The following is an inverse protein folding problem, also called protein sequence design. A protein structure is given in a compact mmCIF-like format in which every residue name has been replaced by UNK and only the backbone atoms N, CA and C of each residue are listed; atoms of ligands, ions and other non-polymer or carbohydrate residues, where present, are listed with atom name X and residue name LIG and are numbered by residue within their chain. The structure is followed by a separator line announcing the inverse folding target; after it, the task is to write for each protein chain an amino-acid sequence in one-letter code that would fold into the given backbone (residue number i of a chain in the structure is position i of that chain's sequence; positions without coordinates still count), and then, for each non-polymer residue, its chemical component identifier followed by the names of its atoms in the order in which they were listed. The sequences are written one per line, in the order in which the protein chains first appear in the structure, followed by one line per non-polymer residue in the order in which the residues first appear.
data_IF_825284037655
#
_entry.id   IF_825284037655
#
_cell.length_a   1.000
_cell.length_b   1.000
_cell.length_c   1.000
_cell.angle_alpha   90.00
_cell.angle_beta   90.00
_cell.angle_gamma   90.00
#
_symmetry.space_group_name_H-M   'P 1'
#
loop_
_entity.id
_entity.type
_entity.pdbx_description
1 polymer ?
#
# COMPACT_ATOMS: atom_id res chain seq x y z
N UNK A 1 19.91 50.97 88.09
CA UNK A 1 18.92 49.84 87.02
C UNK A 1 19.64 49.28 86.45
N UNK A 2 18.93 48.39 86.71
CA UNK A 2 19.63 47.22 85.59
C UNK A 2 18.56 46.23 85.10
N UNK A 3 18.76 46.00 84.04
CA UNK A 3 18.17 44.44 83.40
C UNK A 3 18.60 43.87 81.78
N UNK A 4 19.78 43.68 81.52
CA UNK A 4 19.71 42.85 79.95
C UNK A 4 18.82 41.56 80.37
N UNK A 5 18.45 41.14 78.86
CA UNK A 5 17.68 39.89 78.76
C UNK A 5 18.19 39.69 77.30
N UNK A 6 18.80 37.97 77.50
CA UNK A 6 19.09 37.15 76.33
C UNK A 6 17.78 36.04 76.08
N UNK A 7 17.74 35.86 75.22
CA UNK A 7 16.83 34.81 74.91
C UNK A 7 17.01 33.73 73.80
N UNK A 8 17.12 32.18 74.14
CA UNK A 8 18.45 31.45 73.56
C UNK A 8 17.68 30.94 72.50
N UNK A 9 18.42 30.23 71.52
CA UNK A 9 18.83 29.15 70.56
C UNK A 9 18.31 27.78 70.92
N UNK A 10 17.26 27.21 70.76
CA UNK A 10 17.40 25.82 70.68
C UNK A 10 17.12 25.05 69.19
N UNK A 11 18.44 24.33 68.81
CA UNK A 11 18.41 23.62 68.32
C UNK A 11 17.73 22.04 68.15
N UNK A 12 16.60 21.62 67.38
CA UNK A 12 15.91 20.40 66.78
C UNK A 12 17.07 19.36 65.53
N UNK A 13 17.83 18.23 66.40
CA UNK A 13 18.65 17.16 66.01
C UNK A 13 17.51 16.29 65.63
N UNK A 14 17.13 16.10 64.47
CA UNK A 14 16.62 14.84 64.00
C UNK A 14 17.60 13.52 63.25
N UNK A 15 17.62 12.62 63.74
CA UNK A 15 18.52 11.39 63.20
C UNK A 15 17.86 10.54 62.41
N UNK A 16 18.95 10.38 61.52
CA UNK A 16 18.57 8.91 60.92
C UNK A 16 20.26 8.74 60.43
N UNK A 17 20.52 7.30 59.99
CA UNK A 17 21.07 6.68 59.64
C UNK A 17 22.02 6.61 58.53
N UNK A 18 23.08 6.49 58.33
CA UNK A 18 23.80 5.99 57.05
C UNK A 18 23.60 4.81 57.01
N UNK A 19 23.77 4.16 55.47
CA UNK A 19 24.43 2.86 54.92
C UNK A 19 24.13 2.66 53.57
N UNK A 20 25.23 2.09 53.11
CA UNK A 20 25.89 1.55 52.15
C UNK A 20 25.36 1.63 50.54
N UNK A 21 26.29 2.28 49.90
CA UNK A 21 26.44 1.38 48.36
C UNK A 21 25.92 0.38 47.94
N UNK A 22 25.17 0.37 46.33
CA UNK A 22 25.45 -0.67 45.42
C UNK A 22 25.44 -0.42 44.23
N UNK A 23 26.45 -0.89 43.70
CA UNK A 23 26.24 -1.15 41.81
C UNK A 23 25.42 -0.78 40.71
N UNK A 24 25.87 0.23 40.03
CA UNK A 24 25.45 0.03 38.45
C UNK A 24 25.39 -1.27 38.11
N UNK A 25 24.56 -2.19 38.06
CA UNK A 25 24.46 -2.98 37.12
C UNK A 25 23.23 -2.71 36.08
N UNK A 26 23.65 -2.65 34.66
CA UNK A 26 22.00 -2.66 33.93
C UNK A 26 21.75 -4.34 33.77
N UNK A 27 20.16 -4.40 34.07
CA UNK A 27 19.66 -5.85 33.68
C UNK A 27 18.82 -5.57 32.28
N UNK A 28 19.60 -6.53 31.58
CA UNK A 28 18.55 -7.46 30.71
C UNK A 28 18.00 -6.68 29.69
N UNK A 29 18.60 -6.36 28.69
CA UNK A 29 17.70 -6.25 27.09
C UNK A 29 16.77 -7.83 27.15
N UNK A 30 15.58 -8.00 27.05
CA UNK A 30 15.36 -8.69 26.79
C UNK A 30 14.52 -8.89 25.28
N UNK A 31 15.40 -9.68 24.34
CA UNK A 31 14.60 -9.54 23.00
C UNK A 31 13.13 -10.39 23.52
N UNK A 32 11.99 -9.83 23.81
CA UNK A 32 11.17 -10.31 23.29
C UNK A 32 10.81 -11.33 21.59
N UNK A 33 11.18 -12.51 22.07
CA UNK A 33 10.56 -13.32 20.76
C UNK A 33 9.38 -13.60 21.01
N UNK A 34 8.67 -12.72 20.48
CA UNK A 34 7.15 -12.96 19.65
C UNK A 34 6.81 -14.20 19.82
N UNK A 35 6.28 -15.45 20.91
CA UNK A 35 5.52 -16.12 20.65
C UNK A 35 4.16 -16.20 19.17
N UNK A 36 4.87 -16.57 18.08
CA UNK A 36 3.78 -16.43 17.33
C UNK A 36 2.43 -17.23 17.42
N UNK A 37 1.60 -16.41 17.66
CA UNK A 37 -0.08 -16.77 17.99
C UNK A 37 -0.36 -17.68 16.58
N UNK A 38 -0.98 -19.17 16.74
CA UNK A 38 -0.73 -20.21 16.16
C UNK A 38 -2.03 -19.58 15.46
N UNK A 39 -2.50 -19.15 14.46
CA UNK A 39 -3.58 -18.70 13.70
C UNK A 39 -4.25 -20.22 13.39
N UNK A 40 -5.15 -21.03 14.55
CA UNK A 40 -6.20 -21.77 14.02
C UNK A 40 -7.52 -21.26 12.73
N UNK A 41 -6.98 -21.22 11.76
CA UNK A 41 -8.21 -21.30 10.66
C UNK A 41 -8.93 -22.75 10.54
N UNK A 42 -9.73 -22.02 12.12
CA UNK A 42 -10.91 -23.15 12.44
C UNK A 42 -12.01 -22.48 11.01
N UNK A 43 -12.02 -23.72 9.75
CA UNK A 43 -12.92 -23.25 8.64
C UNK A 43 -13.80 -23.56 9.36
N UNK A 44 -14.71 -22.90 9.62
CA UNK A 44 -16.14 -23.12 10.23
C UNK A 44 -16.84 -23.57 8.89
N UNK A 45 -17.58 -24.93 9.02
CA UNK A 45 -18.43 -25.27 7.97
C UNK A 45 -18.91 -24.47 7.21
N UNK A 46 -18.74 -24.26 6.10
CA UNK A 46 -19.28 -23.73 4.91
C UNK A 46 -18.48 -22.18 4.37
N UNK A 47 -16.80 -22.44 5.20
CA UNK A 47 -16.28 -21.64 4.82
C UNK A 47 -15.89 -22.19 2.57
N UNK A 48 -16.00 -20.83 2.12
CA UNK A 48 -15.26 -21.51 0.80
C UNK A 48 -14.00 -21.72 0.95
N UNK A 49 -13.68 -22.87 -0.07
CA UNK A 49 -12.63 -22.91 -0.45
C UNK A 49 -11.56 -22.01 -0.50
N UNK A 50 -10.52 -22.03 -0.36
CA UNK A 50 -9.40 -21.26 -0.12
C UNK A 50 -7.87 -21.60 -0.81
N UNK A 51 -7.11 -20.83 -1.86
CA UNK A 51 -6.13 -21.39 -2.48
C UNK A 51 -4.64 -20.72 -2.22
N UNK A 52 -3.33 -21.12 -2.06
CA UNK A 52 -2.54 -20.65 -1.57
C UNK A 52 -1.45 -21.76 -2.83
N UNK A 53 -0.11 -20.33 -2.89
CA UNK A 53 0.99 -21.55 -3.76
C UNK A 53 1.83 -21.72 -3.21
N UNK A 54 2.45 -23.41 -3.05
CA UNK A 54 3.30 -24.08 -2.47
C UNK A 54 4.78 -23.23 -3.04
N UNK A 55 5.49 -23.10 -2.07
CA UNK A 55 7.11 -22.66 -2.88
C UNK A 55 7.74 -23.46 -2.11
N UNK A 56 7.39 -24.22 -1.02
CA UNK A 56 8.60 -25.67 -0.63
C UNK A 56 7.49 -27.06 0.08
N UNK A 57 7.91 -28.48 -0.06
CA UNK A 57 7.02 -29.04 0.72
C UNK A 57 8.16 -29.83 1.33
N UNK A 58 8.35 -30.24 2.33
CA UNK A 58 9.11 -31.31 2.71
C UNK A 58 8.72 -32.06 4.09
N UNK A 59 9.50 -32.82 4.90
CA UNK A 59 9.15 -34.04 6.03
C UNK A 59 9.81 -32.93 7.17
N UNK A 60 10.20 -31.78 7.38
CA UNK A 60 11.16 -31.31 8.67
C UNK A 60 9.73 -29.34 8.68
N UNK A 61 9.37 -29.39 9.91
CA UNK A 61 9.20 -28.20 10.16
C UNK A 61 9.96 -26.97 9.72
N UNK A 62 11.33 -27.42 10.22
CA UNK A 62 12.22 -26.00 10.54
C UNK A 62 12.59 -25.88 8.99
N UNK A 63 12.60 -27.06 7.73
CA UNK A 63 12.84 -26.48 6.87
C UNK A 63 11.99 -25.54 5.81
N UNK A 64 10.81 -26.06 6.32
CA UNK A 64 9.74 -25.37 6.08
C UNK A 64 9.66 -23.65 6.08
N UNK A 65 9.97 -23.55 7.81
CA UNK A 65 10.12 -22.18 8.44
C UNK A 65 10.95 -21.49 8.22
N UNK A 66 12.52 -21.72 7.46
CA UNK A 66 13.54 -21.25 6.79
C UNK A 66 12.90 -21.05 5.33
N UNK A 67 12.22 -21.66 4.87
CA UNK A 67 11.72 -21.48 3.52
C UNK A 67 10.83 -20.27 3.57
N UNK A 68 9.66 -20.12 4.57
CA UNK A 68 9.00 -19.47 4.55
C UNK A 68 9.65 -17.95 5.00
N UNK A 69 10.75 -17.95 5.87
CA UNK A 69 11.31 -16.52 6.28
C UNK A 69 12.26 -16.11 5.11
N UNK A 70 13.01 -16.91 4.27
CA UNK A 70 13.89 -16.24 3.23
C UNK A 70 12.39 -15.73 2.10
N UNK A 71 11.22 -16.53 2.06
CA UNK A 71 10.40 -15.96 1.30
C UNK A 71 10.21 -14.41 1.57
N UNK A 72 9.77 -14.94 2.74
CA UNK A 72 9.38 -13.27 3.47
C UNK A 72 9.73 -11.59 3.54
N UNK A 73 11.52 -12.16 3.84
CA UNK A 73 12.55 -11.16 3.62
C UNK A 73 12.33 -10.58 1.86
N UNK A 74 11.91 -11.52 0.71
CA UNK A 74 11.97 -11.19 -0.23
C UNK A 74 10.11 -10.30 -0.32
N UNK A 75 9.68 -10.42 0.44
CA UNK A 75 8.08 -9.48 0.42
C UNK A 75 6.94 -10.14 0.16
N UNK A 76 7.04 -11.27 0.17
CA UNK A 76 5.95 -12.58 0.03
C UNK A 76 5.47 -12.55 1.59
N UNK A 77 4.32 -12.65 1.56
CA UNK A 77 2.98 -13.56 3.10
C UNK A 77 3.14 -14.79 3.12
N UNK A 78 4.02 -15.59 3.76
CA UNK A 78 4.59 -17.05 3.90
C UNK A 78 3.65 -17.92 5.03
N UNK A 79 3.04 -18.63 4.63
CA UNK A 79 2.30 -19.36 5.73
C UNK A 79 3.10 -20.93 5.79
N UNK A 80 3.05 -21.60 6.92
CA UNK A 80 4.13 -22.68 7.24
C UNK A 80 2.63 -23.42 7.74
N UNK A 81 2.52 -24.07 6.64
CA UNK A 81 1.29 -25.06 6.66
C UNK A 81 1.72 -26.94 6.90
N UNK A 82 0.79 -27.50 7.61
CA UNK A 82 0.65 -28.94 8.52
C UNK A 82 -0.16 -29.74 7.52
N UNK A 83 0.63 -30.90 6.68
CA UNK A 83 -0.87 -31.31 6.15
C UNK A 83 -0.89 -33.22 6.97
N UNK A 84 -2.05 -32.88 7.49
CA UNK A 84 -2.16 -34.22 8.97
C UNK A 84 -2.35 -35.32 7.97
N UNK A 85 -2.96 -35.14 6.90
CA UNK A 85 -3.13 -36.57 5.79
C UNK A 85 -1.88 -37.28 5.23
N UNK A 86 -0.72 -36.40 5.17
CA UNK A 86 0.23 -37.50 4.58
C UNK A 86 1.48 -37.14 5.54
N UNK A 87 2.01 -38.88 5.74
CA UNK A 87 3.13 -39.08 6.37
C UNK A 87 4.40 -38.37 5.76
N UNK A 88 4.62 -38.27 4.22
CA UNK A 88 5.83 -37.67 3.83
C UNK A 88 5.56 -36.38 3.60
N UNK A 89 6.50 -35.37 3.51
CA UNK A 89 6.29 -34.03 2.99
C UNK A 89 5.00 -33.68 3.86
N UNK A 90 5.08 -33.72 5.22
CA UNK A 90 4.37 -33.52 6.03
C UNK A 90 4.15 -31.77 6.28
N UNK A 91 5.30 -30.76 5.69
CA UNK A 91 5.11 -29.41 5.66
C UNK A 91 5.21 -28.92 4.41
N UNK A 92 4.64 -27.78 4.38
CA UNK A 92 4.88 -27.06 3.29
C UNK A 92 5.13 -25.09 3.54
N UNK A 93 5.87 -24.52 2.94
CA UNK A 93 5.76 -22.96 2.55
C UNK A 93 4.53 -22.55 1.83
N UNK A 94 3.53 -22.01 1.77
CA UNK A 94 2.72 -21.31 1.09
C UNK A 94 2.69 -20.28 0.95
N UNK A 95 2.75 -19.25 -0.18
CA UNK A 95 2.68 -17.93 -0.41
C UNK A 95 0.88 -17.74 -0.69
N UNK A 96 0.35 -16.53 0.35
CA UNK A 96 -1.05 -16.14 -0.24
C UNK A 96 -1.76 -16.72 0.30
N UNK A 97 -2.89 -16.28 0.33
CA UNK A 97 -4.43 -17.16 0.00
C UNK A 97 -5.43 -16.50 -0.65
N UNK A 98 -6.13 -17.35 -1.28
CA UNK A 98 -6.84 -16.74 -2.48
C UNK A 98 -8.18 -17.06 -2.12
N UNK A 99 -9.37 -16.56 -2.98
CA UNK A 99 -10.73 -17.16 -2.56
C UNK A 99 -10.95 -18.20 -4.36
N UNK A 100 -10.30 -17.97 -5.30
CA UNK A 100 -10.28 -18.53 -6.56
C UNK A 100 -9.17 -19.27 -6.74
N UNK A 101 -8.94 -20.60 -7.45
CA UNK A 101 -7.79 -21.10 -7.94
C UNK A 101 -7.05 -20.27 -9.04
N UNK A 102 -8.17 -19.64 -9.86
CA UNK A 102 -7.13 -18.94 -11.03
C UNK A 102 -6.74 -17.51 -10.52
N UNK A 103 -6.73 -16.83 -9.52
CA UNK A 103 -5.96 -15.72 -8.40
C UNK A 103 -4.65 -16.67 -7.98
N UNK A 104 -4.86 -17.74 -7.23
CA UNK A 104 -3.84 -18.69 -7.13
C UNK A 104 -2.49 -18.77 -8.20
N UNK A 105 -3.23 -18.86 -9.65
CA UNK A 105 -2.51 -19.15 -10.66
C UNK A 105 -1.71 -18.00 -11.11
N UNK A 106 -2.48 -16.56 -11.06
CA UNK A 106 -1.99 -15.54 -11.36
C UNK A 106 -0.88 -15.23 -10.55
N UNK A 107 -1.40 -15.49 -9.01
CA UNK A 107 -0.08 -15.41 -8.32
C UNK A 107 1.18 -16.12 -8.63
N UNK A 108 0.95 -17.81 -8.89
CA UNK A 108 2.07 -18.57 -8.92
C UNK A 108 3.17 -17.77 -10.27
N UNK A 109 2.46 -17.47 -11.47
CA UNK A 109 2.69 -16.47 -12.32
C UNK A 109 3.94 -15.93 -12.22
N UNK A 110 3.18 -15.11 -11.25
CA UNK A 110 3.80 -13.93 -10.69
C UNK A 110 5.61 -13.92 -9.88
N UNK A 111 5.31 -15.35 -8.89
CA UNK A 111 6.50 -15.37 -8.25
C UNK A 111 7.23 -16.45 -9.13
N UNK A 112 7.00 -17.13 -9.86
CA UNK A 112 7.70 -18.19 -10.84
C UNK A 112 8.66 -16.47 -11.39
N UNK A 113 8.12 -15.54 -12.11
CA UNK A 113 8.89 -14.64 -12.95
C UNK A 113 10.05 -14.09 -12.26
N UNK A 114 9.66 -13.12 -11.21
CA UNK A 114 10.09 -12.63 -10.07
C UNK A 114 10.96 -13.72 -9.17
N UNK A 115 11.02 -14.73 -9.07
CA UNK A 115 11.73 -15.75 -8.19
C UNK A 115 12.69 -17.08 -9.69
N UNK A 116 12.48 -16.57 -10.80
CA UNK A 116 13.05 -17.63 -11.08
C UNK A 116 12.92 -19.55 -10.86
N UNK A 117 11.60 -19.41 -10.17
CA UNK A 117 11.24 -20.66 -9.85
C UNK A 117 10.24 -21.22 -10.63
N UNK A 118 10.86 -22.89 -11.25
CA UNK A 118 10.15 -23.48 -12.00
C UNK A 118 8.88 -24.76 -11.61
N UNK A 119 9.18 -24.71 -10.24
CA UNK A 119 8.48 -25.98 -9.56
C UNK A 119 7.52 -25.83 -8.81
N UNK A 120 6.35 -24.78 -8.82
CA UNK A 120 5.67 -24.31 -7.37
C UNK A 120 4.39 -24.69 -8.19
N UNK A 121 3.12 -24.80 -7.46
CA UNK A 121 2.02 -25.70 -7.39
C UNK A 121 0.59 -25.06 -6.22
N UNK A 122 -0.05 -24.94 -7.17
CA UNK A 122 -1.67 -24.37 -6.06
C UNK A 122 -1.67 -25.71 -5.20
N UNK A 123 -2.11 -25.48 -3.68
CA UNK A 123 -3.05 -26.11 -2.99
C UNK A 123 -4.28 -25.36 -2.49
N UNK A 124 -5.03 -26.49 -2.40
CA UNK A 124 -6.40 -26.15 -1.97
C UNK A 124 -6.60 -25.71 -0.11
N UNK A 125 -6.45 -25.07 0.69
CA UNK A 125 -6.61 -25.59 2.05
C UNK A 125 -7.77 -26.29 2.56
N UNK A 126 -7.71 -27.40 2.57
CA UNK A 126 -8.73 -28.56 3.52
C UNK A 126 -8.28 -28.47 5.14
N UNK A 127 -9.90 -28.79 6.00
CA UNK A 127 -9.66 -28.72 6.92
C UNK A 127 -8.73 -30.38 7.58
N UNK A 128 -7.54 -30.46 6.55
CA UNK A 128 -6.38 -31.47 6.97
C UNK A 128 -5.31 -30.82 7.25
N UNK A 129 -5.44 -29.16 7.06
CA UNK A 129 -4.41 -28.78 6.57
C UNK A 129 -4.32 -27.58 7.73
N UNK A 130 -2.95 -27.49 8.34
CA UNK A 130 -3.13 -26.76 10.05
C UNK A 130 -1.99 -25.84 9.93
N UNK A 131 -2.39 -24.44 9.76
CA UNK A 131 -1.33 -23.29 9.82
C UNK A 131 -0.84 -23.59 11.51
N UNK A 132 0.83 -24.04 10.89
CA UNK A 132 1.22 -23.56 12.18
C UNK A 132 2.37 -22.25 12.30
N UNK A 133 2.58 -21.52 11.36
CA UNK A 133 2.94 -20.05 11.41
C UNK A 133 2.74 -19.29 10.19
N UNK A 134 2.70 -17.85 10.20
CA UNK A 134 2.62 -17.20 9.32
C UNK A 134 3.60 -16.53 9.73
N UNK A 135 4.78 -15.99 8.67
CA UNK A 135 5.70 -14.88 7.92
C UNK A 135 4.93 -13.82 7.38
N UNK A 136 5.17 -12.38 7.78
CA UNK A 136 4.57 -11.76 7.19
C UNK A 136 5.46 -10.92 6.16
N UNK A 137 5.31 -10.67 5.37
CA UNK A 137 6.44 -9.67 3.96
C UNK A 137 6.69 -8.76 4.65
N UNK A 138 8.30 -8.61 4.59
CA UNK A 138 9.25 -7.39 5.12
C UNK A 138 9.52 -6.60 4.09
N UNK A 139 8.18 -5.35 4.16
CA UNK A 139 8.56 -4.28 3.51
C UNK A 139 10.04 -4.16 3.86
N UNK A 140 11.15 -3.90 2.26
CA UNK A 140 12.24 -3.99 2.58
C UNK A 140 12.21 -2.18 2.42
N UNK A 141 12.36 -2.08 4.00
CA UNK A 141 13.16 -0.74 4.05
C UNK A 141 13.94 -0.25 3.26
N UNK A 142 14.18 0.59 1.96
CA UNK A 142 14.27 1.15 1.37
C UNK A 142 16.03 1.67 1.74
N UNK A 143 16.89 0.67 1.44
CA UNK A 143 18.84 1.09 1.92
C UNK A 143 18.83 1.94 1.16
N UNK A 144 19.22 3.54 2.18
CA UNK A 144 19.71 4.42 1.48
C UNK A 144 21.10 4.30 0.60
N UNK A 145 20.32 4.75 -0.91
CA UNK A 145 21.54 4.27 -2.22
C UNK A 145 23.02 5.36 -1.82
N UNK A 146 22.43 6.31 -0.98
CA UNK A 146 23.94 7.29 -0.65
C UNK A 146 24.72 6.49 0.64
N UNK A 147 24.71 5.47 1.13
CA UNK A 147 25.77 4.88 2.08
C UNK A 147 26.32 3.89 1.57
N UNK A 148 27.15 4.31 0.53
CA UNK A 148 28.69 3.42 0.26
C UNK A 148 29.09 4.66 -0.07
N UNK A 149 30.43 4.53 0.79
CA UNK A 149 31.90 5.43 0.01
C UNK A 149 32.65 4.82 -0.62
N UNK A 150 33.05 5.35 -1.81
CA UNK A 150 34.34 5.21 -2.47
C UNK A 150 35.10 4.07 -2.15
N UNK A 151 35.63 2.90 -3.08
CA UNK A 151 36.93 2.49 -3.67
C UNK A 151 36.72 2.18 -4.81
N UNK A 152 37.50 2.63 -5.94
CA UNK A 152 37.88 2.52 -7.25
C UNK A 152 39.48 1.84 -6.80
N UNK A 153 40.23 1.51 -8.12
CA UNK A 153 40.30 0.57 -9.23
C UNK A 153 40.44 -0.85 -9.40
N UNK A 154 40.26 -0.80 -10.60
CA UNK A 154 41.28 -1.47 -11.73
C UNK A 154 40.42 -2.56 -12.77
N UNK A 155 40.87 -1.69 -14.05
CA UNK A 155 40.38 -2.15 -15.53
C UNK A 155 41.37 -3.33 -15.96
N UNK A 156 40.85 -4.43 -17.00
CA UNK A 156 41.62 -5.11 -17.46
C UNK A 156 40.26 -5.98 -18.32
N UNK A 157 40.45 -5.51 -19.49
CA UNK A 157 40.04 -6.48 -20.73
C UNK A 157 41.03 -7.22 -21.24
N UNK A 158 40.37 -8.24 -22.23
CA UNK A 158 40.08 -8.70 -23.55
C UNK A 158 39.78 -9.41 -24.24
N UNK A 159 39.59 -8.67 -25.57
CA UNK A 159 39.33 -9.49 -26.76
C UNK A 159 38.04 -10.76 -26.80
N UNK A 160 37.30 -10.53 -27.80
CA UNK A 160 36.94 -11.17 -28.83
C UNK A 160 36.93 -10.86 -30.12
N UNK A 161 37.54 -11.80 -31.22
CA UNK A 161 37.72 -11.37 -32.81
C UNK A 161 36.49 -11.95 -33.71
N UNK A 162 36.02 -11.66 -34.54
CA UNK A 162 34.60 -11.95 -35.73
C UNK A 162 34.65 -13.65 -36.59
N UNK A 163 33.66 -13.78 -36.70
CA UNK A 163 33.26 -14.60 -37.63
C UNK A 163 31.69 -14.73 -38.08
N UNK A 164 30.62 -13.87 -39.15
CA UNK A 164 31.11 -13.57 -40.37
C UNK A 164 29.96 -14.84 -41.11
N UNK A 165 29.03 -14.54 -41.50
CA UNK A 165 28.44 -15.09 -43.13
C UNK A 165 26.97 -15.95 -43.07
N UNK A 166 26.34 -14.91 -44.40
CA UNK A 166 25.59 -15.94 -45.27
C UNK A 166 24.27 -16.10 -44.89
N UNK A 167 23.24 -16.02 -45.56
CA UNK A 167 22.59 -15.37 -46.99
C UNK A 167 21.64 -15.77 -47.72
N UNK A 168 20.60 -14.58 -48.35
CA UNK A 168 19.70 -14.88 -48.76
C UNK A 168 18.24 -15.11 -48.42
N UNK A 169 17.10 -14.58 -49.31
CA UNK A 169 17.27 -14.42 -50.58
C UNK A 169 15.05 -13.66 -50.16
N UNK A 170 14.90 -12.51 -51.34
CA UNK A 170 14.02 -12.05 -52.01
C UNK A 170 12.41 -12.27 -51.17
N UNK A 171 11.74 -11.02 -51.80
CA UNK A 171 10.43 -11.12 -52.21
C UNK A 171 10.37 -9.25 -52.30
N UNK A 172 10.10 -9.32 -53.85
CA UNK A 172 10.01 -7.85 -54.23
C UNK A 172 8.07 -7.53 -54.77
N UNK A 173 7.54 -6.20 -54.42
CA UNK A 173 6.81 -6.24 -55.02
C UNK A 173 6.65 -4.33 -55.37
N UNK A 174 6.40 -3.71 -56.51
CA UNK A 174 6.22 -2.85 -56.94
C UNK A 174 5.08 -1.94 -56.45
N UNK A 175 4.52 -1.01 -55.61
CA UNK A 175 3.58 0.63 -56.46
C UNK A 175 4.22 1.71 -56.32
N UNK A 176 4.40 2.60 -56.85
CA UNK A 176 4.62 3.40 -58.10
C UNK A 176 3.88 4.71 -57.21
N UNK A 177 3.95 5.54 -56.07
CA UNK A 177 4.11 6.84 -56.61
C UNK A 177 2.31 7.91 -57.50
N UNK A 178 2.33 8.71 -56.55
CA UNK A 178 2.02 9.96 -57.02
C UNK A 178 2.22 11.48 -55.79
N UNK A 179 3.40 12.29 -56.32
CA UNK A 179 3.62 13.68 -55.03
C UNK A 179 2.14 14.08 -55.11
N UNK A 180 2.54 14.99 -54.05
CA UNK A 180 2.18 16.96 -54.02
C UNK A 180 3.18 17.13 -52.69
N UNK A 181 4.23 17.89 -52.76
CA UNK A 181 4.31 19.30 -52.17
C UNK A 181 4.45 19.98 -50.51
N UNK A 182 5.14 20.09 -49.85
CA UNK A 182 5.88 21.40 -49.43
C UNK A 182 5.07 22.07 -49.15
N UNK A 183 5.32 23.43 -47.70
CA UNK A 183 6.79 23.85 -47.42
C UNK A 183 6.13 24.22 -45.66
N UNK A 184 6.65 23.72 -44.41
CA UNK A 184 7.10 24.50 -43.06
C UNK A 184 7.35 23.48 -42.56
N UNK A 185 8.69 23.87 -42.05
CA UNK A 185 9.69 24.47 -41.72
C UNK A 185 9.26 24.59 -39.88
N UNK A 186 10.43 22.99 -39.72
CA UNK A 186 11.13 23.31 -38.45
C UNK A 186 11.13 24.38 -37.04
N UNK A 187 10.87 23.48 -36.07
CA UNK A 187 11.35 22.87 -35.01
C UNK A 187 11.25 21.77 -33.90
N UNK A 188 11.80 21.26 -33.96
CA UNK A 188 11.75 19.72 -33.85
C UNK A 188 13.55 19.41 -33.25
N UNK A 189 13.46 19.53 -31.72
CA UNK A 189 14.74 19.11 -31.59
C UNK A 189 13.88 18.93 -29.53
N UNK A 190 13.32 18.17 -28.89
CA UNK A 190 13.54 17.90 -27.11
C UNK A 190 11.57 17.17 -27.28
N UNK A 191 11.77 16.26 -28.03
CA UNK A 191 10.07 14.88 -27.66
C UNK A 191 10.34 14.06 -26.81
N UNK A 192 11.58 13.85 -26.87
CA UNK A 192 12.26 11.96 -26.50
C UNK A 192 12.82 11.79 -24.82
N UNK A 193 12.59 13.04 -23.87
CA UNK A 193 12.59 13.04 -22.62
C UNK A 193 11.13 12.71 -21.71
N UNK A 194 9.85 12.70 -22.47
CA UNK A 194 9.16 12.78 -21.34
C UNK A 194 8.00 11.40 -21.30
N UNK A 195 8.41 10.40 -22.50
CA UNK A 195 7.86 9.48 -22.34
C UNK A 195 8.48 8.35 -20.68
N UNK A 196 9.39 8.23 -20.90
CA UNK A 196 10.21 7.75 -19.79
C UNK A 196 9.63 7.89 -18.00
N UNK A 197 9.36 9.12 -18.06
CA UNK A 197 8.69 9.98 -16.70
C UNK A 197 6.93 9.67 -16.83
N UNK A 198 6.37 9.19 -17.35
CA UNK A 198 5.26 8.99 -17.00
C UNK A 198 5.06 7.00 -16.73
N UNK A 199 5.69 5.87 -17.36
CA UNK A 199 5.88 4.77 -16.93
C UNK A 199 6.57 4.29 -15.46
N UNK A 200 7.53 5.69 -15.03
CA UNK A 200 8.16 5.42 -13.43
C UNK A 200 6.61 5.76 -12.64
N UNK A 201 6.37 7.18 -12.59
CA UNK A 201 5.01 8.06 -11.90
C UNK A 201 3.93 7.00 -11.77
N UNK A 202 3.63 5.73 -12.95
CA UNK A 202 2.27 5.13 -13.00
C UNK A 202 3.10 4.09 -12.20
N UNK A 203 4.45 3.50 -12.35
CA UNK A 203 4.64 1.93 -11.53
C UNK A 203 4.71 2.97 -10.00
N UNK A 204 4.89 3.85 -9.77
CA UNK A 204 5.07 4.35 -8.00
C UNK A 204 3.86 4.66 -7.14
N UNK A 205 3.04 4.94 -8.66
CA UNK A 205 1.50 5.42 -8.21
C UNK A 205 0.75 3.67 -7.39
N UNK A 206 1.08 2.91 -8.67
CA UNK A 206 0.13 1.44 -8.15
C UNK A 206 1.20 0.74 -6.86
N UNK A 207 2.19 0.86 -6.44
CA UNK A 207 3.33 0.72 -5.17
C UNK A 207 2.68 1.34 -4.10
N UNK A 208 2.38 2.47 -4.10
CA UNK A 208 2.09 3.55 -3.33
C UNK A 208 0.41 2.59 -2.90
N UNK A 209 -0.25 2.99 -4.01
CA UNK A 209 -2.21 1.78 -3.88
C UNK A 209 -1.64 0.88 -2.96
N UNK A 210 -0.89 -0.17 -3.86
CA UNK A 210 -0.86 -1.58 -2.83
C UNK A 210 -0.37 -1.81 -1.30
N UNK A 211 0.72 -0.84 -1.60
CA UNK A 211 1.01 -0.37 0.16
C UNK A 211 -0.04 0.26 1.09
N UNK A 212 -0.97 1.11 0.60
CA UNK A 212 -1.85 1.79 1.28
C UNK A 212 -3.03 0.82 1.83
N UNK A 213 -3.76 0.08 0.90
CA UNK A 213 -3.98 -1.21 1.19
C UNK A 213 -3.90 -2.19 1.91
N UNK A 214 -2.58 -2.45 1.84
CA UNK A 214 -2.03 -3.69 2.74
C UNK A 214 -1.73 -2.64 4.03
N UNK A 215 -1.51 -1.91 4.61
CA UNK A 215 -1.63 -1.40 5.61
C UNK A 215 -3.11 -0.76 6.08
N UNK A 216 -4.04 -0.64 5.58
CA UNK A 216 -4.84 -0.62 5.70
C UNK A 216 -5.77 -1.59 6.48
N UNK A 217 -5.70 -2.50 5.19
CA UNK A 217 -6.75 -4.11 5.68
C UNK A 217 -5.82 -4.96 6.89
N UNK A 218 -4.78 -4.34 7.61
CA UNK A 218 -3.67 -4.65 8.35
C UNK A 218 -4.72 -3.79 9.95
N UNK A 219 -4.73 -3.07 9.57
CA UNK A 219 -5.52 -1.76 10.54
C UNK A 219 -4.67 -0.76 11.39
N UNK A 220 -3.16 -1.10 10.64
CA UNK A 220 -2.08 0.31 10.72
C UNK A 220 -2.50 1.98 10.88
N UNK A 221 -3.36 2.33 11.49
CA UNK A 221 -3.59 3.86 11.32
C UNK A 221 -2.50 4.50 11.46
N UNK A 222 -1.28 3.87 12.14
CA UNK A 222 -0.02 5.34 11.98
C UNK A 222 0.79 4.92 10.57
N UNK A 223 0.66 3.76 10.29
CA UNK A 223 1.18 3.83 8.84
C UNK A 223 0.26 3.83 7.70
N UNK A 224 -1.01 4.43 8.05
CA UNK A 224 -1.96 5.00 6.63
C UNK A 224 -1.42 6.54 7.16
N UNK A 225 -1.05 7.23 8.48
CA UNK A 225 -1.02 8.47 8.57
C UNK A 225 0.53 8.98 8.06
N UNK A 226 1.29 7.75 7.37
CA UNK A 226 2.11 8.36 6.32
C UNK A 226 1.99 8.61 5.03
N UNK A 227 0.77 8.38 4.82
CA UNK A 227 0.34 8.99 3.21
C UNK A 227 -0.61 9.64 3.34
N UNK A 228 -1.04 10.60 4.54
CA UNK A 228 -1.75 12.23 4.67
C UNK A 228 -0.61 13.01 4.90
N UNK A 229 -0.89 14.18 4.21
CA UNK A 229 0.13 14.94 4.21
C UNK A 229 0.80 15.82 5.21
N UNK A 230 1.51 16.13 5.90
CA UNK A 230 1.47 16.60 7.45
C UNK A 230 0.56 18.42 7.53
N UNK A 231 1.01 19.19 6.43
CA UNK A 231 0.57 20.15 6.42
C UNK A 231 -0.83 20.24 5.71
N UNK A 232 -1.28 19.51 4.67
CA UNK A 232 -2.63 19.66 3.72
C UNK A 232 -3.61 18.61 4.48
N UNK A 233 -3.21 17.67 5.31
CA UNK A 233 -4.44 16.66 5.94
C UNK A 233 -4.51 15.91 4.75
N UNK A 234 -6.26 15.53 4.85
CA UNK A 234 -6.70 14.62 3.60
C UNK A 234 -8.66 15.51 4.12
N UNK A 235 -9.23 15.80 2.68
CA UNK A 235 -10.42 15.95 2.38
C UNK A 235 -11.30 14.73 2.47
N UNK A 236 -12.63 14.88 3.59
CA UNK A 236 -13.73 13.68 3.18
C UNK A 236 -14.80 14.10 2.87
N UNK A 237 -14.88 13.73 1.80
CA UNK A 237 -16.42 14.02 0.68
C UNK A 237 -17.82 13.26 1.68
N UNK A 238 -18.30 13.85 1.95
CA UNK A 238 -19.59 12.69 2.27
C UNK A 238 -20.70 13.19 1.28
N UNK A 239 -21.05 12.69 0.56
CA UNK A 239 -22.26 12.69 -0.18
C UNK A 239 -23.80 12.04 0.08
N UNK A 240 -24.12 12.55 1.24
CA UNK A 240 -25.68 12.07 1.35
C UNK A 240 -26.61 12.93 1.27
N UNK A 241 -27.05 13.04 -0.31
CA UNK A 241 -27.67 13.47 -0.97
C UNK A 241 -27.30 13.89 -2.87
N UNK A 242 -28.21 15.03 -2.85
CA UNK A 242 -27.86 16.47 -3.99
C UNK A 242 -26.37 16.90 -3.25
N UNK A 243 -26.27 16.81 -1.94
CA UNK A 243 -25.21 17.69 -1.14
C UNK A 243 -24.24 17.18 -1.14
N UNK A 244 -23.38 17.66 -1.15
CA UNK A 244 -21.82 17.06 -0.49
C UNK A 244 -21.21 17.96 0.43
N UNK A 245 -21.08 17.45 1.29
CA UNK A 245 -20.64 17.79 2.36
C UNK A 245 -18.73 17.38 2.68
N UNK A 246 -18.05 18.65 3.23
CA UNK A 246 -16.40 18.44 3.23
C UNK A 246 -15.98 18.95 4.31
N UNK A 247 -15.07 17.81 4.77
CA UNK A 247 -14.95 17.96 6.02
C UNK A 247 -13.32 17.84 6.19
N UNK A 248 -12.56 18.18 6.88
CA UNK A 248 -10.99 18.43 6.44
C UNK A 248 -10.52 18.00 8.25
N UNK A 249 -9.58 16.77 7.78
CA UNK A 249 -8.96 16.12 9.15
C UNK A 249 -7.05 15.92 9.23
N UNK A 250 -6.52 16.08 10.14
CA UNK A 250 -5.09 16.15 9.87
C UNK A 250 -4.57 14.61 9.76
N UNK A 251 -5.59 13.57 10.30
CA UNK A 251 -4.91 12.12 10.94
C UNK A 251 -6.51 11.44 10.57
N UNK A 252 -5.84 10.06 9.97
CA UNK A 252 -6.49 9.29 9.54
C UNK A 252 -7.68 8.66 10.65
N UNK A 253 -7.55 8.16 11.73
CA UNK A 253 -8.02 8.00 13.18
C UNK A 253 -9.10 9.43 13.35
N UNK A 254 -9.02 9.76 13.55
CA UNK A 254 -10.71 11.11 13.33
C UNK A 254 -11.38 10.94 11.86
N UNK A 255 -10.79 10.77 11.22
CA UNK A 255 -11.85 10.05 9.67
C UNK A 255 -12.74 8.86 9.80
N UNK A 256 -11.38 7.68 10.43
CA UNK A 256 -12.70 6.84 10.99
C UNK A 256 -13.77 7.00 11.57
N UNK A 257 -13.42 7.32 13.00
CA UNK A 257 -13.98 7.83 14.13
C UNK A 257 -15.31 8.67 13.74
N UNK A 258 -15.15 9.50 13.03
CA UNK A 258 -16.57 10.48 11.93
C UNK A 258 -17.08 9.41 11.21
N UNK A 259 -16.57 8.76 10.22
CA UNK A 259 -17.28 8.23 9.14
C UNK A 259 -16.98 6.39 9.26
N UNK A 260 -18.10 5.97 10.33
CA UNK A 260 -18.39 4.41 10.82
C UNK A 260 -17.67 3.45 9.47
N UNK A 261 -18.53 4.36 8.19
CA UNK A 261 -18.14 3.22 6.62
C UNK A 261 -16.72 2.94 6.69
N UNK A 262 -15.78 3.79 6.98
CA UNK A 262 -14.31 3.68 6.65
C UNK A 262 -13.92 2.92 7.59
N UNK A 263 -14.45 2.12 8.99
CA UNK A 263 -13.76 0.73 9.51
C UNK A 263 -13.75 -0.44 8.45
N UNK A 264 -14.48 -0.47 7.79
CA UNK A 264 -14.58 -1.51 6.92
C UNK A 264 -13.28 -1.08 5.86
N UNK A 265 -12.30 -1.86 5.53
CA UNK A 265 -11.19 -1.97 4.72
C UNK A 265 -11.95 -2.52 3.19
N UNK A 266 -11.58 -1.44 2.35
CA UNK A 266 -11.76 -1.84 0.92
C UNK A 266 -11.05 -3.33 0.70
N UNK A 267 -11.74 -4.17 -0.26
CA UNK A 267 -11.43 -5.29 -0.56
C UNK A 267 -9.93 -5.23 -1.18
N UNK A 268 -8.95 -6.11 -1.57
CA UNK A 268 -8.02 -6.00 -2.54
C UNK A 268 -8.71 -6.34 -4.03
N UNK A 269 -7.97 -5.24 -5.03
CA UNK A 269 -8.13 -5.32 -6.13
C UNK A 269 -7.00 -5.02 -6.94
N UNK A 270 -7.11 -5.32 -8.51
CA UNK A 270 -6.04 -4.86 -9.06
C UNK A 270 -6.50 -3.65 -9.90
N UNK A 271 -6.44 -2.49 -9.57
CA UNK A 271 -6.52 -1.55 -10.23
C UNK A 271 -6.32 -1.26 -11.92
N UNK A 272 -7.37 -1.10 -12.82
CA UNK A 272 -7.27 -0.61 -14.08
C UNK A 272 -7.20 0.91 -14.46
N UNK A 273 -6.32 1.34 -15.63
CA UNK A 273 -6.71 2.41 -16.29
C UNK A 273 -7.39 3.09 -17.01
N UNK A 274 -8.43 3.43 -16.77
CA UNK A 274 -9.61 3.37 -17.20
C UNK A 274 -10.52 4.71 -16.46
N UNK A 275 -11.61 5.47 -17.54
CA UNK A 275 -12.34 5.80 -17.12
C UNK A 275 -13.46 5.60 -15.73
N UNK A 276 -13.49 6.40 -14.98
CA UNK A 276 -14.14 5.82 -13.41
C UNK A 276 -15.63 5.23 -13.99
N UNK A 277 -16.45 4.37 -13.34
CA UNK A 277 -17.48 3.67 -13.26
C UNK A 277 -18.62 5.00 -13.34
N UNK A 278 -19.61 4.46 -13.86
CA UNK A 278 -21.15 5.60 -13.61
C UNK A 278 -22.07 4.90 -13.08
N UNK A 279 -22.85 5.45 -12.11
CA UNK A 279 -23.80 5.30 -11.79
C UNK A 279 -25.08 5.90 -12.50
N UNK A 280 -25.68 4.56 -12.66
CA UNK A 280 -27.18 4.75 -13.18
C UNK A 280 -28.24 5.15 -12.10
N UNK A 281 -28.78 5.91 -11.43
CA UNK A 281 -30.10 5.60 -10.36
C UNK A 281 -30.72 4.76 -10.67
N UNK A 282 -31.40 5.08 -11.90
CA UNK A 282 -32.59 3.85 -12.65
C UNK A 282 -32.60 2.81 -12.48
N UNK A 283 -31.37 2.05 -12.42
CA UNK A 283 -30.94 0.61 -12.50
C UNK A 283 -30.19 0.26 -11.19
N UNK A 284 -30.14 1.79 -10.43
CA UNK A 284 -29.37 1.43 -8.77
C UNK A 284 -28.45 0.55 -8.81
N UNK A 285 -27.75 0.77 -10.76
CA UNK A 285 -26.32 -0.09 -10.25
C UNK A 285 -25.06 0.58 -11.05
N UNK A 286 -23.96 0.09 -11.37
CA UNK A 286 -22.60 1.17 -11.84
C UNK A 286 -22.52 0.21 -13.37
N UNK A 287 -22.26 0.63 -14.42
CA UNK A 287 -22.13 0.23 -15.72
C UNK A 287 -20.58 -0.25 -15.42
N UNK A 288 -19.64 -1.12 -14.46
CA UNK A 288 -18.76 -2.20 -14.08
C UNK A 288 -18.59 -1.99 -13.14
N UNK A 289 -17.79 -2.87 -12.64
CA UNK A 289 -17.02 -3.88 -11.18
C UNK A 289 -15.99 -3.98 -11.22
N UNK A 290 -15.37 -3.27 -10.55
CA UNK A 290 -13.65 -3.58 -10.61
C UNK A 290 -12.87 -2.43 -9.40
N UNK A 291 -11.94 -2.24 -10.34
CA UNK A 291 -10.72 -1.16 -9.31
C UNK A 291 -10.49 -0.53 -10.32
N UNK A 292 -10.51 1.42 -10.47
CA UNK A 292 -10.28 1.76 -11.38
C UNK A 292 -9.12 3.05 -11.10
N UNK A 293 -8.52 3.25 -11.87
CA UNK A 293 -7.71 4.19 -12.05
C UNK A 293 -7.85 5.48 -13.11
N UNK A 294 -8.29 6.51 -12.91
CA UNK A 294 -8.58 7.69 -13.87
C UNK A 294 -7.66 8.72 -13.28
N UNK A 295 -7.02 9.84 -14.11
CA UNK A 295 -6.30 10.79 -14.06
C UNK A 295 -7.49 11.96 -13.70
N UNK A 296 -7.25 12.80 -12.44
CA UNK A 296 -8.00 13.94 -12.41
C UNK A 296 -7.90 15.07 -13.38
N UNK A 297 -8.46 15.39 -13.65
CA UNK A 297 -8.54 17.68 -13.84
C UNK A 297 -8.75 18.27 -12.42
N UNK A 298 -7.64 18.82 -12.28
CA UNK A 298 -8.16 19.81 -11.00
C UNK A 298 -9.75 20.59 -11.52
N UNK A 299 -9.92 21.04 -12.66
CA UNK A 299 -11.26 22.16 -12.82
C UNK A 299 -12.08 20.74 -12.57
N UNK A 300 -12.32 19.58 -13.10
CA UNK A 300 -13.54 19.21 -12.97
C UNK A 300 -13.83 18.66 -11.43
N UNK A 301 -12.91 18.63 -10.58
CA UNK A 301 -13.06 18.71 -9.24
C UNK A 301 -13.03 19.50 -8.43
N UNK A 302 -12.49 20.84 -8.66
CA UNK A 302 -12.74 22.16 -8.11
C UNK A 302 -14.19 22.52 -8.54
N UNK A 303 -14.71 22.50 -9.69
CA UNK A 303 -16.11 22.62 -10.07
C UNK A 303 -16.92 21.89 -9.25
N UNK A 304 -16.66 21.12 -8.45
CA UNK A 304 -18.26 20.40 -7.85
C UNK A 304 -18.54 21.36 -7.14
N UNK A 305 -17.66 22.29 -5.95
CA UNK A 305 -18.78 23.25 -5.24
C UNK A 305 -17.83 24.50 -5.29
N UNK A 306 -18.73 25.97 -5.37
CA UNK A 306 -18.18 27.18 -5.26
C UNK A 306 -17.70 27.03 -3.24
N UNK A 307 -16.91 28.38 -3.00
CA UNK A 307 -16.85 29.16 -1.95
C UNK A 307 -17.96 29.62 -1.22
N UNK A 308 -18.45 29.88 -2.37
CA UNK A 308 -20.27 30.46 -1.90
C UNK A 308 -21.24 29.59 -1.32
N UNK A 309 -21.12 28.76 -2.41
CA UNK A 309 -21.84 27.67 -2.03
C UNK A 309 -22.25 26.64 -0.69
N UNK A 310 -20.44 26.57 -0.83
CA UNK A 310 -20.25 26.04 1.14
C UNK A 310 -20.45 26.77 2.54
N UNK A 311 -20.15 28.14 2.06
CA UNK A 311 -20.63 28.72 3.31
C UNK A 311 -22.26 28.97 3.02
N UNK A 312 -22.51 29.70 2.29
CA UNK A 312 -24.25 29.16 2.06
C UNK A 312 -24.83 28.24 2.81
N UNK A 313 -24.32 26.75 2.66
CA UNK A 313 -24.42 25.29 3.53
C UNK A 313 -24.19 25.45 4.97
N UNK A 314 -23.58 26.87 5.44
CA UNK A 314 -23.11 26.95 6.81
C UNK A 314 -21.57 26.32 6.77
N UNK A 315 -20.96 26.07 6.03
CA UNK A 315 -19.54 25.51 5.63
C UNK A 315 -18.38 26.38 6.54
N UNK A 316 -17.83 26.35 6.93
CA UNK A 316 -16.50 26.78 7.74
C UNK A 316 -15.35 27.39 6.54
N UNK A 317 -15.28 28.07 5.99
CA UNK A 317 -14.14 29.47 4.85
C UNK A 317 -13.20 28.67 5.33
N UNK A 318 -12.28 27.97 6.40
CA UNK A 318 -11.52 27.55 6.96
C UNK A 318 -10.90 26.30 6.26
N UNK A 319 -12.29 25.67 6.54
CA UNK A 319 -12.33 24.00 6.09
C UNK A 319 -11.78 24.36 4.65
N UNK A 320 -12.70 25.13 3.97
CA UNK A 320 -12.76 24.98 2.40
C UNK A 320 -11.32 25.44 1.67
N UNK A 321 -10.67 26.19 2.22
CA UNK A 321 -9.65 26.94 1.95
C UNK A 321 -8.89 25.47 1.85
N UNK A 322 -8.84 24.54 3.10
CA UNK A 322 -7.92 23.61 3.55
C UNK A 322 -8.38 22.64 2.20
N UNK A 323 -9.68 22.30 2.37
CA UNK A 323 -10.25 21.36 1.28
C UNK A 323 -9.34 21.42 -0.08
N UNK A 324 -9.51 22.71 -0.21
CA UNK A 324 -9.62 22.93 -1.54
C UNK A 324 -7.90 23.42 -2.30
N UNK A 325 -7.14 23.18 -1.28
CA UNK A 325 -5.39 22.98 -1.39
C UNK A 325 -5.41 21.40 -1.61
N UNK A 326 -5.91 20.76 -1.09
CA UNK A 326 -5.71 19.13 -1.21
C UNK A 326 -6.63 18.50 -2.71
N UNK A 327 -7.40 19.58 -2.85
CA UNK A 327 -8.36 19.30 -4.70
C UNK A 327 -7.37 19.94 -5.33
N UNK A 328 -6.55 20.56 -5.24
CA UNK A 328 -5.52 21.13 -6.06
C UNK A 328 -4.29 20.38 -6.36
N UNK A 329 -4.10 19.72 -5.23
CA UNK A 329 -2.90 18.86 -5.41
C UNK A 329 -3.07 17.66 -5.84
N UNK A 330 -4.50 17.06 -6.19
CA UNK A 330 -4.82 15.95 -6.35
C UNK A 330 -4.85 15.45 -8.03
N UNK A 331 -4.11 14.26 -8.52
CA UNK A 331 -3.70 13.72 -9.71
C UNK A 331 -4.62 12.49 -10.25
N UNK A 332 -4.85 11.88 -9.22
CA UNK A 332 -5.43 10.71 -9.46
C UNK A 332 -6.40 10.20 -8.90
N UNK A 333 -7.63 9.51 -8.85
CA UNK A 333 -8.57 8.87 -8.29
C UNK A 333 -8.42 7.16 -8.78
N UNK A 334 -8.83 6.66 -7.68
CA UNK A 334 -9.05 5.10 -7.57
C UNK A 334 -9.67 4.69 -7.18
N UNK A 335 -10.95 4.13 -7.81
CA UNK A 335 -12.55 4.16 -7.31
C UNK A 335 -12.65 2.39 -7.75
N UNK A 336 -13.00 2.07 -5.82
CA UNK A 336 -13.48 0.56 -5.82
C UNK A 336 -14.97 0.19 -6.06
N UNK A 337 -15.53 -0.42 -7.02
CA UNK A 337 -16.87 -0.52 -7.71
C UNK A 337 -17.32 -1.75 -7.13
N UNK A 338 -18.28 -2.36 -6.51
CA UNK A 338 -18.90 -3.67 -6.53
C UNK A 338 -20.50 -3.45 -6.41
N UNK A 339 -21.20 -4.40 -7.35
CA UNK A 339 -22.69 -4.30 -7.63
C UNK A 339 -23.57 -4.88 -6.25
N UNK A 340 -23.07 -4.69 -5.28
CA UNK A 340 -24.03 -5.05 -4.10
C UNK A 340 -24.49 -4.07 -4.07
N UNK A 341 -25.75 -3.85 -3.53
CA UNK A 341 -26.66 -2.94 -3.38
C UNK A 341 -26.29 -2.16 -2.25
N UNK A 342 -25.86 -2.52 -1.28
CA UNK A 342 -25.66 -1.64 -0.18
C UNK A 342 -23.57 -1.50 -0.22
N UNK A 343 -22.85 -1.88 -1.08
CA UNK A 343 -21.36 -2.12 -0.75
C UNK A 343 -20.67 -0.34 -0.41
N UNK A 344 -20.09 -0.17 0.59
CA UNK A 344 -19.26 0.80 0.84
C UNK A 344 -18.48 0.96 -0.26
N UNK A 345 -18.47 2.15 -0.94
CA UNK A 345 -17.88 2.85 -2.45
C UNK A 345 -16.86 3.70 -1.93
N UNK A 346 -14.88 2.91 -1.92
CA UNK A 346 -14.41 3.46 -1.86
C UNK A 346 -13.95 3.91 -2.65
N UNK A 347 -14.02 5.55 -3.22
CA UNK A 347 -13.20 6.43 -4.02
C UNK A 347 -12.31 7.65 -3.09
N UNK A 348 -10.97 7.22 -3.41
CA UNK A 348 -9.94 7.50 -2.67
C UNK A 348 -8.88 8.73 -3.65
N UNK A 349 -8.76 9.94 -3.40
CA UNK A 349 -8.09 11.02 -4.52
C UNK A 349 -6.46 10.44 -3.86
N UNK A 350 -5.68 10.91 -5.24
CA UNK A 350 -4.31 10.72 -4.51
C UNK A 350 -3.03 11.74 -5.71
N UNK A 351 -2.80 12.72 -4.58
CA UNK A 351 -1.74 13.77 -5.07
C UNK A 351 -0.21 13.39 -4.70
N UNK A 352 0.73 13.79 -6.19
CA UNK A 352 2.18 13.66 -5.69
C UNK A 352 2.62 14.69 -5.92
N UNK A 353 3.38 15.26 -4.49
CA UNK A 353 3.89 16.19 -3.63
C UNK A 353 5.18 15.78 -3.00
N UNK A 354 6.48 16.15 -3.05
CA UNK A 354 7.44 16.59 -2.12
C UNK A 354 7.87 14.93 -2.94
N UNK A 355 8.02 14.43 -4.28
CA UNK A 355 8.58 12.98 -4.10
C UNK A 355 8.01 11.59 -3.63
N UNK A 356 6.24 11.97 -3.21
CA UNK A 356 5.92 10.69 -2.36
C UNK A 356 4.09 11.23 -3.24
N UNK A 357 3.58 10.17 -2.70
CA UNK A 357 1.98 9.88 -2.99
C UNK A 357 1.53 10.23 -1.70
N UNK A 358 0.31 10.98 -1.83
CA UNK A 358 -0.71 11.16 -0.87
C UNK A 358 -2.16 11.06 -0.92
N UNK A 359 -2.80 10.31 0.24
CA UNK A 359 -4.17 10.54 0.18
C UNK A 359 -4.74 12.12 0.68
N UNK A 360 -4.96 12.99 -1.37
CA UNK A 360 -5.48 13.85 -0.56
C UNK A 360 -7.12 14.31 -0.24
N UNK A 361 -7.99 12.86 -0.70
CA UNK A 361 -9.16 13.28 -0.40
C UNK A 361 -9.59 11.51 -0.43
N UNK A 362 -10.95 11.61 0.27
CA UNK A 362 -11.82 10.30 0.27
C UNK A 362 -13.27 10.65 0.05
N UNK A 363 -13.99 10.49 -1.07
CA UNK A 363 -15.28 10.74 -1.52
C UNK A 363 -16.05 9.20 -0.49
N UNK A 364 -17.05 9.16 0.23
CA UNK A 364 -17.91 8.49 0.27
C UNK A 364 -19.33 8.03 -0.09
N UNK A 365 -18.58 7.68 -1.64
CA UNK A 365 -20.11 8.02 -2.25
C UNK A 365 -21.68 7.33 -2.03
N UNK A 366 -22.56 7.71 -1.78
CA UNK A 366 -23.84 7.18 -1.00
C UNK A 366 -25.02 7.83 -2.69
N UNK A 367 -24.82 6.70 -3.59
CA UNK A 367 -25.28 6.86 -4.76
C UNK A 367 -27.10 6.55 -4.59
N UNK A 368 -27.62 7.90 -4.96
CA UNK A 368 -29.13 8.14 -4.98
C UNK A 368 -29.67 8.51 -3.90
N UNK A 369 -29.16 8.86 -2.89
CA UNK A 369 -29.41 9.17 -2.02
C UNK A 369 -30.20 11.02 -2.68
N UNK A 370 -31.49 11.49 -2.86
CA UNK A 370 -31.71 12.46 -3.04
C UNK A 370 -33.80 12.66 -2.38
#
# INVERSE_FOLDING_TARGET
MKHTLWSSLTLFTFFLSPLLLAARLNPCEYSSFGFNRVDNINNEPGSAATYGVVLLSGPNLEGAQNAAKKYAELGLTVRVVRDDKVKKNKFKAVAGQFKTRAEAAAHKIEIQEALNLKNLWIIEFTKNLKIVATYKAKTKLKKDPNASGKKEPKNKNPEKKPTNNKKTDDKQTDNKQSDTNLVEKQNSTNEKSTKDSTGEKISSLMNTWNTIMIVYNIGDLRGLNEFIHPKLGVTVFYNPGAFTIFNWYSKIESVIDDHRELKIPPRSCRPLFEDIPKFSCELSSWNKTGCFISAVSPDSFAGMMTEQMFIDLGGDVAVYNKSKKCINATSYSIMQVENEPYGFKYHIYLGFMDGKWYITAIDLVTPCSA
#
